data_IF_691110256439
#
_entry.id   IF_691110256439
#
_cell.length_a   1.000
_cell.length_b   1.000
_cell.length_c   1.000
_cell.angle_alpha   90.00
_cell.angle_beta   90.00
_cell.angle_gamma   90.00
#
_symmetry.space_group_name_H-M   'P 1'
#
loop_
_entity.id
_entity.type
_entity.pdbx_description
1 polymer ?
#
# COMPACT_ATOMS: atom_id res chain seq x y z
N UNK A 1 -10.11 -4.63 -14.83
CA UNK A 1 -8.71 -4.21 -14.86
C UNK A 1 -8.97 -3.32 -13.74
N UNK A 2 -10.15 -2.26 -14.36
CA UNK A 2 -10.70 -0.92 -13.66
C UNK A 2 -10.73 -1.10 -12.22
N UNK A 3 -11.31 -2.26 -11.99
CA UNK A 3 -12.04 -2.34 -10.46
C UNK A 3 -10.59 -2.72 -9.25
N UNK A 4 -9.78 -2.92 -10.10
CA UNK A 4 -8.54 -3.73 -9.14
C UNK A 4 -7.59 -2.19 -9.14
N UNK A 5 -7.59 -0.99 -9.99
CA UNK A 5 -7.47 0.11 -9.58
C UNK A 5 -7.96 0.87 -8.54
N UNK A 6 -9.46 1.00 -8.69
CA UNK A 6 -10.32 0.82 -7.91
C UNK A 6 -10.15 0.64 -6.28
N UNK A 7 -10.24 -0.60 -6.50
CA UNK A 7 -9.96 -1.10 -4.98
C UNK A 7 -8.55 -1.04 -4.36
N UNK A 8 -8.06 -0.58 -5.09
CA UNK A 8 -6.63 -0.05 -4.41
C UNK A 8 -6.43 0.88 -4.03
N UNK A 9 -7.27 2.12 -4.63
CA UNK A 9 -7.36 3.32 -4.43
C UNK A 9 -8.23 3.02 -3.14
N UNK A 10 -9.08 2.59 -2.84
CA UNK A 10 -9.94 2.31 -1.55
C UNK A 10 -9.53 1.74 -1.05
N UNK A 11 -8.48 1.09 -0.72
CA UNK A 11 -7.52 0.38 0.39
C UNK A 11 -6.50 1.58 0.65
N UNK A 12 -5.71 2.13 0.20
CA UNK A 12 -5.10 3.38 0.32
C UNK A 12 -5.34 4.37 1.28
N UNK A 13 -6.83 4.72 0.33
CA UNK A 13 -7.75 6.03 1.46
C UNK A 13 -8.26 5.39 2.96
N UNK A 14 -8.35 3.88 3.20
CA UNK A 14 -8.94 3.43 4.24
C UNK A 14 -7.59 3.59 5.18
N UNK A 15 -6.83 2.70 4.33
CA UNK A 15 -4.81 2.42 4.98
C UNK A 15 -4.54 4.06 5.94
N UNK A 16 -4.50 4.81 5.21
CA UNK A 16 -4.54 6.80 5.27
C UNK A 16 -5.35 6.87 6.32
N UNK A 17 -6.51 7.01 6.17
CA UNK A 17 -7.69 7.31 7.14
C UNK A 17 -7.47 6.68 8.65
N UNK A 18 -7.38 5.33 8.74
CA UNK A 18 -6.87 4.57 10.11
C UNK A 18 -5.47 4.48 10.79
N UNK A 19 -4.63 5.54 9.78
CA UNK A 19 -3.17 5.07 10.46
C UNK A 19 -2.77 5.26 11.44
N UNK A 20 -3.10 6.55 12.33
CA UNK A 20 -3.04 7.46 13.43
C UNK A 20 -3.96 6.55 14.50
N UNK A 21 -4.80 5.85 14.11
CA UNK A 21 -5.60 5.05 15.13
C UNK A 21 -5.06 3.89 15.27
N UNK A 22 -4.37 3.24 14.52
CA UNK A 22 -3.93 2.16 13.94
C UNK A 22 -2.43 2.09 15.50
N UNK A 23 -1.70 3.03 15.12
CA UNK A 23 -0.40 3.37 15.81
C UNK A 23 -0.64 3.64 17.32
N UNK A 24 -1.98 4.61 17.31
CA UNK A 24 -1.93 4.93 18.90
C UNK A 24 -2.39 3.69 19.75
N UNK A 25 -3.02 2.51 18.98
CA UNK A 25 -3.40 1.17 19.87
C UNK A 25 -2.38 0.24 19.92
N UNK A 26 -1.57 0.65 18.58
CA UNK A 26 -0.12 -0.35 18.95
C UNK A 26 0.68 0.10 19.97
N UNK A 27 0.94 1.44 19.95
CA UNK A 27 1.86 1.69 21.17
C UNK A 27 1.17 1.70 22.59
N UNK A 28 -0.06 1.44 22.60
CA UNK A 28 -0.91 1.24 24.04
C UNK A 28 -0.39 -0.27 24.32
N UNK A 29 -0.85 -0.79 23.61
CA UNK A 29 -0.66 -2.71 23.42
C UNK A 29 1.24 -2.84 23.94
N UNK A 30 1.86 -2.27 22.76
CA UNK A 30 3.76 -2.04 23.05
C UNK A 30 3.79 -1.86 24.50
N UNK A 31 3.05 -0.92 24.86
CA UNK A 31 3.53 -0.11 26.45
C UNK A 31 3.36 -1.27 27.93
N UNK A 32 4.74 -1.53 28.11
CA UNK A 32 4.51 -2.45 29.71
C UNK A 32 4.11 -1.92 30.89
N UNK A 33 4.30 -0.40 30.45
CA UNK A 33 4.04 0.35 32.13
C UNK A 33 2.46 0.61 32.22
N UNK A 34 1.17 0.20 30.89
CA UNK A 34 -0.28 0.33 31.31
C UNK A 34 -0.41 -1.41 31.69
N UNK A 35 -1.51 -1.15 32.47
CA UNK A 35 -2.54 -2.68 32.89
C UNK A 35 -2.59 -3.54 31.52
N UNK A 36 -2.64 -4.89 32.14
CA UNK A 36 -3.04 -5.96 30.71
C UNK A 36 -4.75 -5.56 30.61
N UNK A 37 -5.35 -4.94 31.46
CA UNK A 37 -6.65 -4.99 30.98
C UNK A 37 -7.14 -4.26 30.04
N UNK A 38 -6.43 -3.07 30.20
CA UNK A 38 -6.47 -2.09 29.03
C UNK A 38 -5.58 -2.10 28.17
N UNK A 39 -4.79 -3.11 28.13
CA UNK A 39 -3.53 -3.49 26.89
C UNK A 39 -4.80 -4.34 26.05
N UNK A 40 -5.36 -5.59 26.76
CA UNK A 40 -6.40 -6.15 26.00
C UNK A 40 -7.32 -5.69 25.34
N UNK A 41 -8.06 -4.68 25.83
CA UNK A 41 -9.28 -3.79 25.64
C UNK A 41 -8.65 -3.07 24.30
N UNK A 42 -7.21 -2.03 24.18
CA UNK A 42 -6.97 -1.67 23.14
C UNK A 42 -6.63 -2.85 21.69
N UNK A 43 -6.13 -3.89 22.18
CA UNK A 43 -6.20 -5.04 21.33
C UNK A 43 -6.98 -5.76 20.46
N UNK A 44 -8.60 -5.34 21.26
CA UNK A 44 -9.61 -6.34 20.92
C UNK A 44 -10.14 -4.74 19.82
N UNK A 45 -9.96 -3.63 20.25
CA UNK A 45 -10.22 -2.47 19.23
C UNK A 45 -9.36 -2.59 18.12
N UNK A 46 -8.15 -2.92 18.16
CA UNK A 46 -7.45 -3.00 16.90
C UNK A 46 -8.11 -3.88 16.05
N UNK A 47 -8.32 -4.77 16.82
CA UNK A 47 -8.97 -6.44 15.69
C UNK A 47 -10.31 -5.55 15.61
N UNK A 48 -11.31 -4.85 15.58
CA UNK A 48 -12.40 -4.47 15.26
C UNK A 48 -11.97 -3.47 13.82
N UNK A 49 -10.73 -2.70 13.89
CA UNK A 49 -10.87 -2.00 12.62
C UNK A 49 -11.14 -2.81 11.38
N UNK A 50 -11.31 -1.82 10.38
CA UNK A 50 -11.77 -2.56 8.94
C UNK A 50 -10.40 -3.65 8.44
N UNK A 51 -10.20 -4.63 7.89
CA UNK A 51 -8.89 -5.03 7.53
C UNK A 51 -8.29 -4.48 6.37
N UNK A 52 -8.95 -3.74 5.07
CA UNK A 52 -8.43 -2.43 4.71
C UNK A 52 -7.66 -1.26 4.97
N UNK A 53 -7.61 -1.39 6.44
CA UNK A 53 -6.82 -0.05 7.17
C UNK A 53 -5.55 -0.29 7.38
N UNK A 54 -5.24 -2.08 7.22
CA UNK A 54 -4.20 -2.28 7.39
C UNK A 54 -3.05 -2.27 5.70
N UNK A 55 -1.68 -1.64 6.30
CA UNK A 55 -0.60 -1.43 5.19
C UNK A 55 -0.30 -2.84 4.76
N UNK A 56 -0.38 -4.00 5.34
CA UNK A 56 0.00 -5.12 4.66
C UNK A 56 -0.60 -5.57 3.30
N UNK A 57 -1.74 -5.06 3.59
CA UNK A 57 -2.43 -5.29 2.32
C UNK A 57 -2.78 -4.33 1.16
N UNK A 58 -1.59 -3.24 1.21
CA UNK A 58 -1.29 -2.79 0.01
C UNK A 58 -0.75 -3.50 -0.50
N UNK A 59 -1.13 -3.28 -1.63
CA UNK A 59 0.30 -3.96 -2.82
C UNK A 59 0.72 -2.61 -3.99
N UNK A 60 1.63 -2.57 -4.53
CA UNK A 60 1.88 -1.65 -5.64
C UNK A 60 1.58 -2.04 -6.86
N UNK A 61 0.80 -1.25 -7.25
CA UNK A 61 -0.04 -1.55 -8.53
C UNK A 61 0.45 -0.98 -9.60
N UNK A 62 0.46 -1.46 -11.20
CA UNK A 62 0.62 -0.57 -12.42
C UNK A 62 -0.48 0.11 -12.61
N UNK A 63 -0.54 1.55 -12.22
CA UNK A 63 -1.64 2.59 -12.96
C UNK A 63 -1.93 2.11 -14.03
N UNK A 64 -1.34 1.97 -15.12
CA UNK A 64 -2.15 1.51 -16.22
C UNK A 64 -3.10 0.04 -16.24
N UNK A 65 -2.62 -0.71 -15.73
CA UNK A 65 -2.84 -1.97 -15.87
C UNK A 65 -3.87 -2.84 -14.73
N UNK A 66 -3.25 -1.62 -13.61
CA UNK A 66 -3.22 -2.67 -12.36
C UNK A 66 -3.05 -4.24 -11.77
N UNK A 67 -2.11 -4.37 -12.76
CA UNK A 67 -1.10 -5.72 -12.30
C UNK A 67 -0.58 -5.72 -11.22
N UNK A 68 -0.37 -6.35 -10.02
CA UNK A 68 0.49 -6.60 -8.99
C UNK A 68 1.48 -7.12 -9.01
N UNK A 69 2.11 -7.59 -9.88
CA UNK A 69 3.28 -8.23 -10.24
C UNK A 69 4.24 -7.53 -11.45
N UNK A 70 5.05 -7.56 -10.77
CA UNK A 70 6.69 -6.93 -11.51
C UNK A 70 6.31 -5.62 -11.64
N UNK A 71 6.38 -4.59 -10.73
CA UNK A 71 5.71 -3.74 -10.61
C UNK A 71 7.05 -2.59 -10.45
N UNK A 72 7.82 -1.40 -11.27
CA UNK A 72 8.85 -0.82 -10.90
C UNK A 72 8.47 0.52 -9.55
N UNK A 73 9.20 0.87 -8.83
CA UNK A 73 8.51 1.85 -7.75
C UNK A 73 8.64 3.67 -8.56
N UNK A 74 9.60 3.56 -8.78
CA UNK A 74 10.01 5.28 -9.62
C UNK A 74 8.84 5.56 -10.37
N UNK A 75 8.22 4.52 -11.00
CA UNK A 75 7.51 5.12 -12.39
C UNK A 75 6.16 4.07 -12.11
N UNK A 76 6.11 3.40 -11.00
CA UNK A 76 4.57 2.73 -10.60
C UNK A 76 3.82 2.09 -12.13
N UNK A 77 4.74 1.60 -13.09
CA UNK A 77 4.25 0.57 -14.15
C UNK A 77 4.58 -1.03 -13.88
N UNK A 78 4.42 -1.22 -15.20
CA UNK A 78 4.56 -2.99 -15.09
C UNK A 78 5.79 -3.25 -15.80
N UNK A 79 6.40 -3.91 -15.54
CA UNK A 79 7.60 -4.43 -16.50
C UNK A 79 6.92 -3.96 -18.65
N UNK A 80 5.89 -4.64 -18.57
CA UNK A 80 5.31 -4.44 -20.00
C UNK A 80 4.98 -3.33 -20.60
N UNK A 81 4.50 -2.45 -19.59
CA UNK A 81 4.00 -1.22 -20.11
C UNK A 81 5.23 0.06 -19.65
N UNK A 82 6.38 -0.28 -19.16
CA UNK A 82 7.55 0.44 -18.95
C UNK A 82 8.45 0.17 -20.12
N UNK A 83 8.10 -1.07 -20.96
CA UNK A 83 9.18 -1.20 -21.76
C UNK A 83 8.14 -0.92 -23.36
N UNK A 84 6.72 -0.87 -23.06
CA UNK A 84 5.82 -0.33 -24.41
C UNK A 84 6.39 1.45 -24.24
N UNK A 85 5.78 1.88 -23.45
CA UNK A 85 5.97 3.52 -23.13
C UNK A 85 7.43 3.81 -23.06
N UNK A 86 8.34 3.01 -22.69
CA UNK A 86 10.05 3.51 -22.62
C UNK A 86 10.15 3.62 -24.53
N UNK A 87 10.12 2.38 -25.60
CA UNK A 87 10.31 2.02 -26.17
C UNK A 87 9.41 3.32 -27.53
N UNK A 88 8.16 4.06 -26.77
CA UNK A 88 7.75 5.00 -27.81
C UNK A 88 8.64 6.23 -27.27
N UNK A 89 9.19 6.38 -26.39
CA UNK A 89 10.01 7.43 -25.72
C UNK A 89 9.28 8.66 -25.41
N UNK A 90 8.10 8.00 -24.26
CA UNK A 90 7.32 8.45 -23.71
C UNK A 90 7.35 8.67 -22.00
N UNK A 91 8.64 8.19 -21.68
CA UNK A 91 9.23 8.10 -20.57
C UNK A 91 10.66 8.97 -20.70
N UNK A 92 10.71 10.37 -19.97
CA UNK A 92 11.83 10.85 -19.77
C UNK A 92 12.79 10.29 -19.08
N UNK A 93 14.13 10.60 -19.58
CA UNK A 93 15.65 9.70 -18.80
C UNK A 93 15.31 8.18 -19.08
N UNK A 94 14.75 7.77 -19.48
CA UNK A 94 14.70 6.04 -19.52
C UNK A 94 14.87 5.75 -20.94
N UNK A 95 16.44 4.91 -21.04
CA UNK A 95 17.10 4.76 -22.05
C UNK A 95 17.43 3.09 -22.25
N UNK A 96 17.81 2.15 -23.09
CA UNK A 96 18.48 1.34 -22.86
C UNK A 96 19.95 1.24 -22.30
N UNK A 97 20.21 0.62 -21.70
CA UNK A 97 21.63 0.51 -20.57
C UNK A 97 22.07 -0.82 -21.95
N UNK A 98 22.98 0.13 -22.90
CA UNK A 98 23.85 -0.95 -24.28
C UNK A 98 25.28 0.06 -24.05
N UNK A 99 26.33 -1.22 -23.48
CA UNK A 99 27.43 -0.79 -23.65
C UNK A 99 28.48 -1.07 -24.44
#
# INVERSE_FOLDING_TARGET
MINLIERDFSRRRQACKYELSRLALKCIIADRSIGEQERFRAAIKLSDLPRNSSKTRLRNRCVFTGRGRAVYRFCKLSRIKLRDLAGAGRLPGVTKSSW
#
